data_IF_404270407669
#
_entry.id   IF_404270407669
#
_cell.length_a   1.000
_cell.length_b   1.000
_cell.length_c   1.000
_cell.angle_alpha   90.00
_cell.angle_beta   90.00
_cell.angle_gamma   90.00
#
_symmetry.space_group_name_H-M   'P 1'
#
loop_
_entity.id
_entity.type
_entity.pdbx_description
1 polymer ?
#
# COMPACT_ATOMS: atom_id res chain seq x y z
N UNK A 1 -13.96 -10.15 -2.46
CA UNK A 1 -13.47 -10.04 -0.87
C UNK A 1 -13.77 -12.02 -0.90
N UNK A 2 -12.63 -12.43 0.24
CA UNK A 2 -12.94 -13.94 0.44
C UNK A 2 -14.43 -14.36 1.41
N UNK A 3 -14.79 -15.47 0.96
CA UNK A 3 -15.78 -16.19 1.06
C UNK A 3 -15.67 -17.44 2.05
N UNK A 4 -14.49 -17.36 2.63
CA UNK A 4 -14.15 -18.18 3.74
C UNK A 4 -13.44 -17.43 4.58
N UNK A 5 -12.97 -18.11 6.11
CA UNK A 5 -12.73 -17.45 6.68
C UNK A 5 -11.50 -17.58 7.26
N UNK A 6 -10.57 -16.42 6.84
CA UNK A 6 -8.77 -16.12 6.86
C UNK A 6 -8.69 -15.82 8.15
N UNK A 7 -7.80 -17.66 8.09
CA UNK A 7 -7.09 -17.72 9.21
C UNK A 7 -5.94 -16.31 10.00
N UNK A 8 -5.29 -16.04 9.53
CA UNK A 8 -4.31 -14.52 10.18
C UNK A 8 -5.08 -13.49 9.59
N UNK A 9 -6.50 -13.00 9.07
CA UNK A 9 -6.80 -11.98 8.81
C UNK A 9 -6.66 -11.81 7.64
N UNK A 10 -7.64 -10.64 6.51
CA UNK A 10 -8.05 -10.12 5.20
C UNK A 10 -6.42 -9.58 5.04
N UNK A 11 -5.73 -9.58 3.85
CA UNK A 11 -4.71 -8.82 4.05
C UNK A 11 -5.16 -7.94 2.06
N UNK A 12 -4.28 -6.86 2.53
CA UNK A 12 -4.86 -6.09 1.04
C UNK A 12 -3.56 -5.36 0.75
N UNK A 13 -3.31 -5.66 -0.27
CA UNK A 13 -1.85 -5.35 -1.50
C UNK A 13 -2.14 -5.00 -2.51
N UNK A 14 -1.16 -3.02 -1.96
CA UNK A 14 -1.61 -2.40 -3.07
C UNK A 14 -0.26 -2.42 -3.71
N UNK A 15 -0.19 -2.30 -4.98
CA UNK A 15 0.94 -2.45 -5.49
C UNK A 15 0.96 -1.44 -6.78
N UNK A 16 1.52 -0.68 -6.56
CA UNK A 16 2.39 1.02 -7.66
C UNK A 16 3.05 0.29 -8.76
N UNK A 17 2.19 1.28 -9.67
CA UNK A 17 3.67 1.46 -11.01
C UNK A 17 5.33 1.29 -10.88
N UNK A 18 5.70 0.71 -12.02
CA UNK A 18 6.91 0.32 -11.88
C UNK A 18 8.04 0.90 -13.24
N UNK A 19 7.47 1.85 -14.11
CA UNK A 19 7.40 2.20 -15.04
C UNK A 19 7.51 4.02 -15.16
N UNK A 20 8.58 4.77 -15.49
CA UNK A 20 8.30 6.25 -15.54
C UNK A 20 8.67 6.74 -16.65
N UNK A 21 7.82 8.03 -17.28
CA UNK A 21 7.54 8.11 -18.05
C UNK A 21 9.18 8.67 -18.93
N UNK A 22 10.40 9.20 -17.83
CA UNK A 22 11.17 9.62 -17.89
C UNK A 22 11.54 11.01 -18.32
N UNK A 23 10.38 11.83 -17.55
CA UNK A 23 10.25 13.41 -17.93
C UNK A 23 9.40 14.37 -17.05
N UNK A 24 8.32 13.97 -16.01
CA UNK A 24 7.36 14.20 -15.16
C UNK A 24 7.31 13.78 -14.12
N UNK A 25 8.18 14.53 -13.01
CA UNK A 25 7.98 13.78 -11.49
C UNK A 25 6.65 13.90 -10.87
N UNK A 26 5.92 14.66 -11.77
CA UNK A 26 4.56 14.76 -10.97
C UNK A 26 3.72 15.31 -12.07
N UNK A 27 2.14 14.61 -11.81
CA UNK A 27 1.92 15.25 -12.83
C UNK A 27 0.47 15.75 -12.59
N UNK A 28 -0.28 16.14 -13.37
CA UNK A 28 -1.41 17.24 -12.61
C UNK A 28 -2.48 16.16 -12.21
N UNK A 29 -2.42 14.94 -12.49
CA UNK A 29 -3.33 13.88 -12.21
C UNK A 29 -2.94 13.29 -10.87
N UNK A 30 -1.78 13.22 -10.65
CA UNK A 30 -0.46 12.48 -9.95
C UNK A 30 -0.56 11.45 -10.13
N UNK A 31 -0.76 10.85 -11.92
CA UNK A 31 -0.70 9.23 -12.01
C UNK A 31 -0.11 8.95 -13.32
N UNK A 32 -0.27 9.97 -14.02
CA UNK A 32 0.09 9.79 -15.73
C UNK A 32 1.34 9.79 -15.86
N UNK A 33 2.35 9.66 -14.89
CA UNK A 33 3.60 10.13 -14.91
C UNK A 33 4.11 9.10 -14.92
N UNK A 34 3.36 7.80 -14.46
CA UNK A 34 3.93 6.26 -13.87
C UNK A 34 3.00 5.06 -14.98
N UNK A 35 3.32 3.64 -15.17
CA UNK A 35 2.37 2.99 -15.45
C UNK A 35 2.99 1.73 -15.28
N UNK A 36 2.24 0.57 -15.38
CA UNK A 36 2.70 -0.35 -14.79
C UNK A 36 3.20 -1.51 -16.24
N UNK A 37 3.71 -2.35 -16.22
CA UNK A 37 4.45 -3.00 -17.12
C UNK A 37 3.99 -3.42 -17.69
N UNK A 38 3.93 -3.94 -19.24
CA UNK A 38 3.27 -4.09 -20.73
C UNK A 38 3.19 -5.29 -20.79
N UNK A 39 3.62 -6.31 -19.68
CA UNK A 39 3.43 -7.79 -19.15
C UNK A 39 4.09 -8.20 -18.23
N UNK A 40 3.72 -9.36 -17.23
CA UNK A 40 4.18 -9.88 -16.22
C UNK A 40 3.95 -8.68 -15.39
N UNK A 41 4.78 -8.56 -14.10
CA UNK A 41 4.86 -8.19 -13.12
C UNK A 41 6.39 -7.61 -12.63
N UNK A 42 5.95 -6.68 -11.12
CA UNK A 42 7.68 -6.47 -11.11
C UNK A 42 8.33 -7.64 -10.50
N UNK A 43 8.24 -8.62 -10.07
CA UNK A 43 8.59 -9.88 -9.84
C UNK A 43 9.18 -10.51 -11.05
N UNK A 44 8.75 -10.44 -11.69
CA UNK A 44 9.03 -11.35 -13.59
C UNK A 44 9.46 -10.55 -13.65
N UNK A 45 10.21 -9.43 -13.35
CA UNK A 45 11.11 -8.32 -14.18
C UNK A 45 10.20 -7.76 -15.23
N UNK A 46 9.34 -7.53 -15.35
CA UNK A 46 8.60 -7.04 -16.86
C UNK A 46 8.85 -6.13 -17.27
N UNK A 47 9.10 -5.66 -18.63
CA UNK A 47 9.21 -5.08 -19.54
C UNK A 47 8.52 -3.55 -19.71
N UNK A 48 9.04 -2.47 -19.67
CA UNK A 48 7.76 -1.11 -19.41
C UNK A 48 7.55 -1.28 -20.65
N UNK A 49 6.62 0.15 -21.13
CA UNK A 49 5.68 0.18 -22.38
C UNK A 49 6.53 1.69 -22.49
N UNK A 50 7.12 1.88 -24.03
CA UNK A 50 7.51 2.26 -24.79
C UNK A 50 7.35 4.09 -24.11
N UNK A 51 5.88 4.31 -23.82
CA UNK A 51 5.81 5.39 -22.77
C UNK A 51 6.36 6.02 -21.90
N UNK A 52 7.06 4.57 -20.66
CA UNK A 52 7.34 4.57 -19.81
C UNK A 52 8.48 4.16 -19.65
N UNK A 53 9.74 4.03 -20.56
CA UNK A 53 11.10 3.28 -20.93
C UNK A 53 11.97 3.68 -19.22
N UNK A 54 11.59 3.76 -18.41
CA UNK A 54 12.45 3.73 -17.58
C UNK A 54 12.27 3.14 -15.75
N UNK A 55 12.55 1.57 -15.71
CA UNK A 55 12.16 1.68 -14.35
C UNK A 55 12.63 1.51 -13.07
N UNK A 56 11.34 1.76 -12.42
CA UNK A 56 11.68 2.75 -10.90
C UNK A 56 11.85 1.72 -9.90
N UNK A 57 11.85 1.69 -8.57
CA UNK A 57 11.45 0.74 -7.58
C UNK A 57 10.07 0.87 -7.28
N UNK A 58 9.79 -0.62 -7.02
CA UNK A 58 8.46 -0.70 -7.05
C UNK A 58 8.14 -0.14 -5.30
N UNK A 59 7.10 0.24 -4.74
CA UNK A 59 6.38 0.68 -3.74
C UNK A 59 5.13 -0.20 -4.06
N UNK A 60 5.25 -1.11 -2.65
CA UNK A 60 4.26 -2.16 -2.48
C UNK A 60 3.88 -2.17 -0.82
N UNK A 61 2.56 -1.83 -0.43
CA UNK A 61 1.83 -1.71 0.88
C UNK A 61 1.14 -2.83 1.30
N UNK A 62 1.68 -3.48 1.88
CA UNK A 62 0.60 -5.27 2.42
C UNK A 62 -0.33 -4.57 4.16
N UNK A 63 -1.06 -5.00 4.45
CA UNK A 63 -1.66 -4.02 5.32
C UNK A 63 -2.61 -5.60 5.90
N UNK A 64 -2.35 -5.81 6.57
CA UNK A 64 -3.01 -7.21 7.66
C UNK A 64 -4.53 -6.23 8.33
N UNK A 65 -5.25 -6.79 7.99
CA UNK A 65 -6.13 -6.39 8.83
C UNK A 65 -6.88 -7.32 9.89
N UNK A 66 -6.76 -7.59 11.34
CA UNK A 66 -6.98 -8.31 11.67
C UNK A 66 -8.88 -9.22 11.98
N UNK A 67 -8.75 -9.86 11.21
CA UNK A 67 -10.49 -10.45 11.51
C UNK A 67 -10.61 -11.65 12.19
N UNK A 68 -9.73 -12.09 12.97
CA UNK A 68 -9.31 -13.38 13.63
C UNK A 68 -10.49 -13.48 14.95
N UNK A 69 -10.42 -12.30 15.41
CA UNK A 69 -11.86 -12.27 16.35
C UNK A 69 -13.05 -12.93 15.89
N UNK A 70 -13.19 -12.76 14.67
CA UNK A 70 -14.40 -12.95 13.83
C UNK A 70 -14.45 -14.62 13.41
N UNK A 71 -13.69 -15.44 13.09
CA UNK A 71 -13.46 -16.87 12.58
C UNK A 71 -14.55 -17.59 13.69
N UNK A 72 -15.66 -17.05 14.24
CA UNK A 72 -16.18 -18.15 14.17
C UNK A 72 -16.64 -17.92 13.35
N UNK A 73 -17.61 -19.46 12.44
CA UNK A 73 -18.61 -19.60 11.70
C UNK A 73 -19.88 -18.74 12.16
N UNK A 74 -20.18 -19.43 13.26
CA UNK A 74 -21.55 -19.41 13.57
C UNK A 74 -22.23 -17.63 13.60
N UNK A 75 -21.11 -17.11 13.50
CA UNK A 75 -21.90 -15.81 13.69
C UNK A 75 -21.67 -15.27 12.09
N UNK A 76 -21.34 -15.77 11.10
CA UNK A 76 -21.26 -15.54 9.80
C UNK A 76 -22.77 -15.50 9.20
N UNK A 77 -23.17 -15.11 8.28
CA UNK A 77 -24.59 -15.03 7.34
C UNK A 77 -24.93 -16.67 6.87
N UNK A 78 -26.06 -17.04 6.81
CA UNK A 78 -26.63 -18.38 6.72
C UNK A 78 -26.20 -18.74 5.50
N UNK A 79 -26.77 -17.64 4.69
CA UNK A 79 -26.19 -18.10 2.65
C UNK A 79 -24.69 -18.45 2.51
N UNK A 80 -23.79 -18.48 3.54
CA UNK A 80 -22.57 -18.30 3.23
C UNK A 80 -21.67 -17.26 2.79
N UNK A 81 -21.88 -16.32 2.71
CA UNK A 81 -21.61 -14.79 2.22
C UNK A 81 -20.85 -14.07 3.57
N UNK A 82 -19.79 -13.82 3.13
CA UNK A 82 -18.54 -13.31 4.15
C UNK A 82 -19.30 -12.04 5.13
N UNK A 83 -19.19 -11.58 6.12
CA UNK A 83 -19.78 -10.40 6.76
C UNK A 83 -19.03 -8.83 6.86
N UNK A 84 -18.02 -9.15 6.00
CA UNK A 84 -17.18 -8.00 5.78
C UNK A 84 -17.27 -6.46 5.26
N UNK A 85 -17.39 -6.04 5.29
CA UNK A 85 -17.21 -4.35 4.12
C UNK A 85 -16.65 -3.47 4.74
N UNK A 86 -15.53 -2.90 3.43
CA UNK A 86 -15.09 -1.98 3.95
C UNK A 86 -15.70 -0.81 4.45
N UNK A 87 -14.97 0.29 4.93
CA UNK A 87 -16.00 0.89 5.69
C UNK A 87 -16.65 2.50 4.76
N UNK A 88 -15.53 2.79 3.35
CA UNK A 88 -16.59 3.26 2.20
C UNK A 88 -17.62 2.17 1.33
N UNK A 89 -18.03 1.31 1.74
CA UNK A 89 -19.04 0.70 1.27
C UNK A 89 -18.68 -0.79 0.73
N UNK A 90 -17.35 -1.11 -0.02
CA UNK A 90 -16.94 -1.72 -0.85
C UNK A 90 -17.04 -2.99 -0.25
N UNK A 91 -17.94 -4.55 -0.89
CA UNK A 91 -17.94 -5.39 -0.55
C UNK A 91 -16.99 -6.39 -1.48
N UNK A 92 -16.33 -5.55 -2.56
CA UNK A 92 -15.81 -6.64 -3.76
C UNK A 92 -13.86 -6.47 -3.28
N UNK A 93 -13.65 -5.62 -2.60
CA UNK A 93 -12.28 -5.38 -1.98
C UNK A 93 -11.26 -4.56 -3.21
N UNK A 94 -11.89 -4.04 -4.38
CA UNK A 94 -11.35 -3.45 -5.28
C UNK A 94 -11.50 -1.92 -5.31
N UNK A 95 -12.26 -1.44 -4.36
CA UNK A 95 -11.82 0.14 -3.89
C UNK A 95 -10.81 0.60 -3.26
N UNK A 96 -9.87 -0.55 -2.79
CA UNK A 96 -8.57 0.09 -2.19
C UNK A 96 -7.70 0.15 -3.00
N UNK A 97 -7.31 2.05 -2.15
CA UNK A 97 -6.05 2.30 -3.26
C UNK A 97 -5.12 2.91 -2.00
N UNK A 98 -3.65 3.40 -2.75
CA UNK A 98 -2.80 4.08 -1.89
C UNK A 98 -2.54 5.06 -2.40
N UNK A 99 -1.91 6.38 -1.77
CA UNK A 99 -1.59 7.66 -1.73
C UNK A 99 0.29 7.37 -1.25
N UNK A 100 1.43 7.66 -2.70
CA UNK A 100 2.86 7.89 -1.17
C UNK A 100 3.04 9.29 -2.08
N UNK A 101 3.80 10.15 -0.58
CA UNK A 101 4.40 11.20 -0.24
C UNK A 101 5.70 11.17 0.17
N UNK A 102 6.60 11.68 -0.74
CA UNK A 102 8.42 11.37 -0.44
C UNK A 102 8.39 12.55 0.58
N UNK A 103 8.85 11.70 1.70
CA UNK A 103 8.89 11.93 2.88
C UNK A 103 10.98 11.93 3.07
N UNK A 104 11.65 11.56 2.22
CA UNK A 104 13.14 11.09 2.59
C UNK A 104 13.53 12.18 2.63
N UNK A 105 14.84 12.62 3.73
CA UNK A 105 15.53 13.66 4.37
C UNK A 105 16.55 13.65 2.94
N UNK A 106 16.91 14.80 1.94
CA UNK A 106 17.82 14.97 0.98
C UNK A 106 18.07 13.45 0.05
N UNK A 107 19.44 12.93 0.20
CA UNK A 107 19.50 11.76 -0.54
C UNK A 107 19.29 10.45 -0.20
N UNK A 108 18.74 10.58 0.96
CA UNK A 108 18.78 9.17 1.91
C UNK A 108 18.04 7.99 1.53
N UNK A 109 16.80 8.27 0.21
CA UNK A 109 16.21 7.07 -0.70
C UNK A 109 17.20 6.62 -1.84
N UNK A 110 18.01 7.62 -2.40
CA UNK A 110 19.18 7.25 -3.25
C UNK A 110 20.65 6.47 -2.85
N UNK A 111 20.93 6.81 -1.96
CA UNK A 111 22.19 6.14 -1.18
C UNK A 111 21.27 4.68 -0.61
N UNK A 112 19.94 4.44 -0.54
CA UNK A 112 19.04 3.31 0.22
C UNK A 112 19.36 2.60 -0.78
N UNK A 113 19.05 2.79 -2.20
CA UNK A 113 19.29 2.47 -3.71
C UNK A 113 20.31 1.34 -4.13
N UNK A 114 21.09 2.75 -3.74
CA UNK A 114 22.72 2.38 -4.42
C UNK A 114 23.58 1.12 -3.57
N UNK A 115 23.05 0.72 -2.36
CA UNK A 115 23.96 0.30 -1.42
C UNK A 115 23.30 -0.65 -0.89
N UNK A 116 21.62 -1.30 -1.49
CA UNK A 116 20.95 -2.59 -1.08
C UNK A 116 20.75 -2.27 0.36
N UNK A 117 20.27 -0.77 1.07
CA UNK A 117 19.80 -0.64 2.40
C UNK A 117 20.85 -0.55 3.70
N UNK A 118 22.31 -0.38 2.75
CA UNK A 118 23.65 -0.84 4.30
C UNK A 118 23.84 0.52 4.75
N UNK A 119 23.59 1.47 4.03
CA UNK A 119 24.34 2.93 4.73
C UNK A 119 23.06 3.81 5.39
N UNK A 120 21.97 3.31 5.46
CA UNK A 120 20.70 4.07 6.69
C UNK A 120 21.09 3.69 7.66
N UNK A 121 21.03 4.70 8.91
CA UNK A 121 20.82 4.29 9.91
C UNK A 121 19.47 4.41 9.93
N UNK A 122 19.70 2.61 11.02
CA UNK A 122 18.18 2.01 11.49
C UNK A 122 17.97 2.03 13.02
N UNK A 123 16.56 1.81 13.25
CA UNK A 123 16.35 2.24 14.69
C UNK A 123 15.12 1.11 15.10
N UNK A 124 15.20 0.53 16.25
CA UNK A 124 14.28 -0.21 16.59
C UNK A 124 12.82 0.13 16.54
N UNK A 125 11.65 -0.79 16.37
CA UNK A 125 10.51 -0.62 15.82
C UNK A 125 10.07 0.31 17.49
N UNK A 126 10.42 -0.10 18.52
CA UNK A 126 10.37 0.45 20.01
C UNK A 126 10.21 1.75 19.95
N UNK A 127 11.49 2.36 19.26
CA UNK A 127 12.22 4.10 19.17
C UNK A 127 11.17 4.41 17.90
N UNK A 128 10.69 3.79 16.83
CA UNK A 128 10.14 4.39 15.78
C UNK A 128 8.70 5.22 16.64
N UNK A 129 8.09 3.93 17.59
CA UNK A 129 6.81 4.30 18.12
C UNK A 129 6.85 5.40 19.06
N UNK A 130 7.80 5.50 19.42
CA UNK A 130 8.32 6.97 20.63
C UNK A 130 8.02 8.15 19.74
N UNK A 131 8.38 8.24 18.25
CA UNK A 131 7.45 8.89 17.73
C UNK A 131 6.43 9.19 17.11
N UNK A 132 5.94 10.04 18.21
CA UNK A 132 4.02 10.60 18.19
C UNK A 132 3.98 12.10 17.43
N UNK A 133 2.98 12.29 16.53
CA UNK A 133 2.67 13.58 16.55
C UNK A 133 1.30 14.03 17.42
N UNK A 134 1.13 15.27 17.83
CA UNK A 134 -0.35 15.38 18.23
C UNK A 134 -1.27 15.83 17.39
N UNK A 135 -2.32 15.21 17.78
CA UNK A 135 -3.63 15.52 16.98
C UNK A 135 -3.43 16.79 16.52
N UNK A 136 -3.59 17.14 15.09
CA UNK A 136 -3.37 18.85 14.11
C UNK A 136 -4.90 18.94 13.82
N UNK A 137 -6.16 18.30 14.36
CA UNK A 137 -7.60 18.14 13.29
C UNK A 137 -8.16 17.58 14.66
N UNK A 138 -8.94 18.01 15.25
CA UNK A 138 -9.96 17.68 16.42
C UNK A 138 -11.37 17.21 15.26
N UNK A 139 -10.68 15.60 15.18
CA UNK A 139 -12.22 15.16 14.41
C UNK A 139 -12.74 14.29 15.37
N UNK A 140 -13.52 14.43 15.47
CA UNK A 140 -15.01 13.80 16.21
C UNK A 140 -15.44 12.37 16.16
N UNK A 141 -14.62 11.46 15.03
CA UNK A 141 -14.57 10.46 14.81
C UNK A 141 -13.18 9.76 15.33
N UNK A 142 -13.08 9.23 16.52
CA UNK A 142 -11.81 8.35 16.51
C UNK A 142 -12.09 7.11 15.75
N UNK A 143 -11.37 7.20 14.36
CA UNK A 143 -11.79 6.37 12.95
C UNK A 143 -10.70 7.12 11.98
N UNK A 144 -10.00 6.35 11.75
CA UNK A 144 -8.93 6.58 10.40
C UNK A 144 -9.63 7.04 9.16
N UNK A 145 -9.03 8.44 8.80
CA UNK A 145 -9.35 9.06 7.83
C UNK A 145 -10.46 8.86 6.46
N UNK A 146 -11.32 9.43 6.59
CA UNK A 146 -12.11 9.20 5.59
C UNK A 146 -11.75 10.29 4.17
#
# INVERSE_FOLDING_TARGET
MPNCVCKEGIMANVRFPTCWDSKNLDTADHASHVAYPSSGTFETNGPCPATHPVKIPQLFYEVIWDTRPFNDNSIWPEDGSQPFVWSYGDFTGYGTHGDYVFGWKGDGLQRAMDSCNGVLKRQTIAQANQCSQKQKVAEYIDGVVD
#
